data_IF_760827989518
#
_entry.id   IF_760827989518
#
_cell.length_a   1.000
_cell.length_b   1.000
_cell.length_c   1.000
_cell.angle_alpha   90.00
_cell.angle_beta   90.00
_cell.angle_gamma   90.00
#
_symmetry.space_group_name_H-M   'P 1'
#
loop_
_entity.id
_entity.type
_entity.pdbx_description
1 polymer ?
#
# COMPACT_ATOMS: atom_id res chain seq x y z
N UNK A 1 -11.02 14.88 -17.12
CA UNK A 1 -10.34 14.65 -15.63
C UNK A 1 -9.82 14.17 -16.01
N UNK A 2 -8.41 14.39 -15.30
CA UNK A 2 -7.26 13.70 -15.02
C UNK A 2 -7.58 12.91 -13.79
N UNK A 3 -7.57 11.20 -14.41
CA UNK A 3 -7.55 10.04 -12.99
C UNK A 3 -6.10 10.26 -12.38
N UNK A 4 -6.06 10.66 -11.23
CA UNK A 4 -5.34 11.00 -10.21
C UNK A 4 -4.34 9.81 -10.16
N UNK A 5 -3.20 9.27 -10.20
CA UNK A 5 -2.80 8.00 -9.68
C UNK A 5 -2.59 7.31 -8.45
N UNK A 6 -2.48 6.30 -7.84
CA UNK A 6 -2.57 5.94 -6.51
C UNK A 6 -1.06 6.61 -5.70
N UNK A 7 -2.05 7.07 -4.39
CA UNK A 7 -0.79 8.01 -3.19
C UNK A 7 -0.65 7.26 -1.95
N UNK A 8 0.69 7.32 -1.30
CA UNK A 8 0.75 5.98 -0.09
C UNK A 8 1.28 6.70 0.90
N UNK A 9 0.89 6.68 1.80
CA UNK A 9 1.81 7.12 3.19
C UNK A 9 2.21 5.87 4.41
N UNK A 10 3.22 5.70 5.09
CA UNK A 10 3.35 4.45 5.40
C UNK A 10 4.14 4.60 6.31
N UNK A 11 3.73 4.60 7.57
CA UNK A 11 4.52 4.66 8.43
C UNK A 11 5.08 3.11 9.32
N UNK A 12 5.86 2.40 8.99
CA UNK A 12 6.42 1.41 9.92
C UNK A 12 6.70 1.18 11.36
N UNK A 13 5.97 0.83 11.80
CA UNK A 13 6.22 0.29 13.42
C UNK A 13 7.04 -1.32 13.61
N UNK A 14 7.44 -0.50 14.99
CA UNK A 14 7.10 -2.12 15.51
C UNK A 14 6.63 -3.31 15.69
N UNK A 15 5.58 -3.19 15.63
CA UNK A 15 4.36 -4.51 16.01
C UNK A 15 3.75 -4.32 14.50
N UNK A 16 3.43 -2.88 13.89
CA UNK A 16 2.43 -2.72 13.30
C UNK A 16 3.10 -1.78 12.24
N UNK A 17 2.93 -1.74 10.80
CA UNK A 17 2.50 -1.03 9.54
C UNK A 17 0.78 -0.55 9.52
N UNK A 18 1.47 1.12 9.28
CA UNK A 18 0.10 1.73 9.22
C UNK A 18 0.31 2.47 7.57
N UNK A 19 -0.96 1.89 6.98
CA UNK A 19 -1.03 2.47 5.11
C UNK A 19 -1.95 3.13 5.63
N UNK A 20 -1.96 4.71 5.09
CA UNK A 20 -3.09 5.75 4.34
C UNK A 20 -2.84 5.48 2.52
N UNK A 21 -3.93 5.52 1.93
CA UNK A 21 -3.42 5.13 0.65
C UNK A 21 -4.52 5.84 -0.20
N UNK A 22 -4.91 6.84 -0.96
CA UNK A 22 -5.83 7.91 -1.87
C UNK A 22 -5.30 6.93 -2.75
N UNK A 23 -6.65 6.81 -3.72
CA UNK A 23 -6.79 6.02 -4.90
C UNK A 23 -7.50 6.93 -6.09
N UNK A 24 -7.17 6.41 -7.40
CA UNK A 24 -7.34 7.25 -8.24
C UNK A 24 -8.76 7.81 -8.33
N UNK A 25 -9.61 7.69 -7.86
CA UNK A 25 -10.83 8.40 -7.73
C UNK A 25 -11.04 9.27 -6.77
N UNK A 26 -10.07 9.27 -5.91
CA UNK A 26 -9.77 10.55 -4.44
C UNK A 26 -10.00 9.42 -3.39
N UNK A 27 -10.97 8.71 -3.27
CA UNK A 27 -10.83 7.57 -1.99
C UNK A 27 -9.96 7.57 -0.88
N UNK A 28 -9.70 8.02 -0.04
CA UNK A 28 -8.87 7.88 1.11
C UNK A 28 -9.25 5.91 2.06
N UNK A 29 -8.55 4.86 2.22
CA UNK A 29 -8.74 4.14 3.06
C UNK A 29 -6.94 3.96 3.61
N UNK A 30 -7.40 3.84 5.11
CA UNK A 30 -6.18 3.79 5.90
C UNK A 30 -6.63 1.93 6.37
N UNK A 31 -5.33 1.43 6.74
CA UNK A 31 -5.30 -0.30 6.90
C UNK A 31 -3.66 -0.39 7.97
N UNK A 32 -3.65 -1.65 8.27
CA UNK A 32 -3.53 -1.29 9.38
C UNK A 32 -2.66 -3.08 9.52
N UNK A 33 -1.56 -3.83 9.28
CA UNK A 33 -1.16 -5.05 9.10
C UNK A 33 -0.09 -5.37 10.16
N UNK A 34 0.19 -6.25 10.43
CA UNK A 34 1.87 -6.78 11.17
C UNK A 34 2.92 -6.34 10.12
N UNK A 35 4.11 -5.59 11.12
CA UNK A 35 5.08 -5.60 10.39
C UNK A 35 5.86 -6.76 9.95
N UNK A 36 5.64 -7.89 10.27
CA UNK A 36 6.42 -8.90 10.18
C UNK A 36 5.03 -10.13 10.36
N UNK A 37 5.11 -10.66 9.25
CA UNK A 37 4.27 -12.29 9.47
C UNK A 37 4.88 -13.01 8.60
N UNK A 38 5.83 -14.20 9.12
CA UNK A 38 6.51 -15.41 8.54
C UNK A 38 5.50 -16.16 7.83
N UNK A 39 5.82 -16.21 6.45
CA UNK A 39 5.00 -17.41 5.80
C UNK A 39 3.49 -16.97 5.14
N UNK A 40 3.28 -15.52 5.00
CA UNK A 40 2.61 -14.74 4.65
C UNK A 40 3.05 -13.44 3.78
N UNK A 41 3.82 -12.63 3.69
CA UNK A 41 4.33 -12.13 3.00
C UNK A 41 5.94 -11.52 3.39
N UNK A 42 6.87 -11.26 2.45
CA UNK A 42 7.59 -10.64 3.08
C UNK A 42 8.32 -9.10 3.65
N UNK A 43 7.26 -8.44 2.61
CA UNK A 43 7.26 -7.26 3.21
C UNK A 43 6.20 -6.50 3.54
N UNK A 44 5.92 -5.86 4.77
CA UNK A 44 4.28 -5.63 4.92
C UNK A 44 3.75 -4.47 4.17
N UNK A 45 4.48 -3.33 3.78
CA UNK A 45 4.03 -2.20 3.16
C UNK A 45 3.95 -2.37 1.95
N UNK A 46 4.45 -3.76 0.89
CA UNK A 46 4.56 -3.93 -0.38
C UNK A 46 2.90 -5.28 -0.43
N UNK A 47 2.89 -6.06 0.43
CA UNK A 47 1.58 -6.77 0.88
C UNK A 47 0.53 -5.91 0.85
N UNK A 48 0.50 -4.93 1.90
CA UNK A 48 -0.90 -3.88 2.08
C UNK A 48 -0.61 -2.77 0.71
N UNK A 49 -0.22 -2.38 -0.04
CA UNK A 49 -0.61 -1.82 -0.87
C UNK A 49 -1.08 -2.75 -2.31
N UNK A 50 -0.70 -4.28 -2.13
CA UNK A 50 -1.54 -4.85 -2.96
C UNK A 50 -2.87 -5.30 -2.81
N UNK A 51 -3.14 -5.65 -1.36
CA UNK A 51 -4.62 -5.91 -0.76
C UNK A 51 -5.21 -4.72 -1.16
N UNK A 52 -4.68 -3.54 -1.01
CA UNK A 52 -5.59 -1.89 -1.50
C UNK A 52 -5.68 -1.80 -2.40
N UNK A 53 -4.95 -2.33 -3.54
CA UNK A 53 -4.96 -2.41 -4.82
C UNK A 53 -5.55 -3.30 -5.76
N UNK A 54 -6.27 -4.21 -5.09
CA UNK A 54 -7.28 -5.74 -4.99
C UNK A 54 -6.18 -6.53 -6.07
N UNK A 55 -4.54 -6.68 -6.04
CA UNK A 55 -3.66 -7.47 -6.83
C UNK A 55 -3.12 -8.47 -6.04
N UNK A 56 -2.99 -9.58 -6.52
CA UNK A 56 -2.78 -10.74 -5.77
C UNK A 56 -1.75 -10.64 -5.40
N UNK A 57 -1.14 -12.21 -4.88
CA UNK A 57 0.34 -12.13 -3.89
C UNK A 57 1.86 -11.89 -5.07
N UNK A 58 1.51 -12.46 -6.49
CA UNK A 58 1.97 -12.14 -7.63
C UNK A 58 2.28 -11.42 -8.53
N UNK A 59 1.17 -10.80 -8.16
CA UNK A 59 1.17 -9.37 -9.37
C UNK A 59 1.81 -8.82 -9.07
N UNK A 60 2.59 -7.69 -10.20
CA UNK A 60 3.11 -6.70 -9.95
C UNK A 60 2.46 -4.80 -9.80
N UNK A 61 3.22 -4.67 -8.58
CA UNK A 61 2.43 -3.29 -8.48
C UNK A 61 3.21 -2.18 -9.79
N UNK A 62 2.72 -1.28 -10.57
CA UNK A 62 3.19 -0.91 -11.99
C UNK A 62 3.53 0.51 -11.41
N UNK A 63 5.06 0.77 -11.76
CA UNK A 63 5.26 2.39 -11.24
C UNK A 63 3.98 3.51 -12.11
N UNK A 64 3.71 3.38 -12.95
CA UNK A 64 2.65 4.36 -13.60
C UNK A 64 1.83 4.65 -13.20
N UNK A 65 1.32 3.36 -11.94
CA UNK A 65 0.00 3.42 -11.64
C UNK A 65 -0.14 4.45 -9.82
N UNK A 66 1.57 4.78 -9.50
CA UNK A 66 1.97 4.92 -8.40
C UNK A 66 1.92 6.86 -9.03
N UNK A 67 1.68 7.75 -7.93
CA UNK A 67 1.85 9.21 -7.89
C UNK A 67 3.31 9.22 -6.79
N UNK A 68 2.93 8.45 -5.10
CA UNK A 68 3.73 9.22 -4.59
C UNK A 68 3.38 8.02 -3.82
N UNK A 69 4.98 8.13 -3.28
CA UNK A 69 5.06 6.66 -1.83
C UNK A 69 5.87 7.62 -0.60
N UNK A 70 5.10 7.79 0.77
CA UNK A 70 6.22 8.77 0.77
C UNK A 70 6.11 7.75 2.98
N UNK A 71 7.29 7.44 3.28
CA UNK A 71 7.52 6.76 4.72
C UNK A 71 7.72 7.87 5.54
N UNK A 72 6.86 8.10 6.43
CA UNK A 72 6.80 8.48 7.73
C UNK A 72 7.91 8.25 8.75
#
# INVERSE_FOLDING_TARGET
MEVDNWQFWIDRGGTFTDIVARNPNGEVKAHKLLSENVGRYVDAPVQEMKDIMGLDYDDKITMNEIDVIKML
#
